data_IF_453293804875
#
_entry.id   IF_453293804875
#
_cell.length_a   1.000
_cell.length_b   1.000
_cell.length_c   1.000
_cell.angle_alpha   90.00
_cell.angle_beta   90.00
_cell.angle_gamma   90.00
#
_symmetry.space_group_name_H-M   'P 1'
#
loop_
_entity.id
_entity.type
_entity.pdbx_description
1 polymer ?
#
# COMPACT_ATOMS: atom_id res chain seq x y z
N UNK A 1 -18.86 -1.54 13.56
CA UNK A 1 -17.50 -0.39 14.02
C UNK A 1 -17.23 0.67 14.57
N UNK A 2 -16.03 1.23 14.29
CA UNK A 2 -15.50 2.27 14.87
C UNK A 2 -15.09 3.54 14.42
N UNK A 3 -14.98 4.80 14.90
CA UNK A 3 -14.79 5.94 14.56
C UNK A 3 -13.61 5.92 15.22
N UNK A 4 -11.85 6.08 14.18
CA UNK A 4 -10.81 6.92 14.94
C UNK A 4 -10.71 7.96 14.05
N UNK A 5 -10.69 9.13 14.61
CA UNK A 5 -10.16 10.29 13.90
C UNK A 5 -8.85 11.33 14.94
N UNK A 6 -8.41 12.03 14.00
CA UNK A 6 -7.53 13.30 14.43
C UNK A 6 -6.36 12.60 15.22
N UNK A 7 -5.83 11.75 15.01
CA UNK A 7 -5.01 11.10 16.00
C UNK A 7 -3.64 11.82 15.47
N UNK A 8 -2.50 12.04 16.58
CA UNK A 8 -1.44 13.31 16.43
C UNK A 8 -0.65 11.49 15.21
N UNK A 9 -0.79 10.57 15.91
CA UNK A 9 -0.06 9.17 14.95
C UNK A 9 -0.50 8.53 13.88
N UNK A 10 -0.69 7.60 13.91
CA UNK A 10 -1.61 6.71 12.83
C UNK A 10 -3.17 6.80 13.56
N UNK A 11 -4.59 6.13 13.12
CA UNK A 11 -5.69 6.20 13.32
C UNK A 11 -5.55 4.49 14.05
N UNK A 12 -4.74 3.71 13.35
CA UNK A 12 -4.69 2.61 13.92
C UNK A 12 -2.95 1.80 13.70
N UNK A 13 -2.20 1.84 14.50
CA UNK A 13 -1.32 1.00 14.65
C UNK A 13 -1.09 -0.40 14.86
N UNK A 14 -0.38 -1.41 14.46
CA UNK A 14 -0.83 -2.73 14.63
C UNK A 14 0.72 -3.32 14.79
N UNK A 15 1.67 -3.66 15.41
CA UNK A 15 2.71 -4.26 15.96
C UNK A 15 3.12 -6.17 15.73
N UNK A 16 3.26 -6.79 15.24
CA UNK A 16 3.35 -8.13 15.75
C UNK A 16 1.98 -8.59 15.96
N UNK A 17 1.06 -8.04 15.43
CA UNK A 17 -0.40 -9.04 15.20
C UNK A 17 0.06 -9.97 14.41
N UNK A 18 -1.06 -11.29 15.04
CA UNK A 18 -1.30 -12.32 14.28
C UNK A 18 -2.89 -12.59 14.28
N UNK A 19 -3.01 -13.19 12.48
CA UNK A 19 -4.80 -13.20 12.42
C UNK A 19 -5.98 -12.74 13.39
N UNK A 20 -5.90 -11.10 13.25
CA UNK A 20 -6.61 -10.35 13.69
C UNK A 20 -7.65 -10.04 12.78
N UNK A 21 -8.79 -9.44 12.93
CA UNK A 21 -9.59 -8.64 12.01
C UNK A 21 -10.36 -7.64 12.47
N UNK A 22 -10.08 -6.51 11.72
CA UNK A 22 -9.93 -5.34 11.43
C UNK A 22 -11.17 -5.20 10.42
N UNK A 23 -12.26 -5.02 11.18
CA UNK A 23 -13.55 -4.84 9.83
C UNK A 23 -14.84 -3.67 10.20
N UNK A 24 -14.71 -2.92 9.24
CA UNK A 24 -16.07 -2.31 9.53
C UNK A 24 -16.06 -0.65 10.33
N UNK A 25 -14.86 -0.40 10.01
CA UNK A 25 -14.15 0.59 10.77
C UNK A 25 -14.44 2.50 9.86
N UNK A 26 -14.14 3.22 10.60
CA UNK A 26 -13.82 4.44 9.62
C UNK A 26 -12.55 4.96 10.56
N UNK A 27 -11.59 5.51 9.57
CA UNK A 27 -10.03 5.66 10.10
C UNK A 27 -9.69 6.93 9.13
N UNK A 28 -9.68 8.20 9.97
CA UNK A 28 -9.21 9.30 9.63
C UNK A 28 -9.05 10.56 10.10
N UNK A 29 -8.74 11.47 9.47
CA UNK A 29 -8.20 12.55 9.82
C UNK A 29 -6.61 12.68 10.75
N UNK A 30 -6.00 11.37 10.28
CA UNK A 30 -4.52 10.98 11.02
C UNK A 30 -3.20 12.01 10.17
N UNK A 31 -2.43 12.34 11.51
CA UNK A 31 -1.08 12.74 11.16
C UNK A 31 -0.37 11.97 10.29
N UNK A 32 -0.54 10.62 10.48
CA UNK A 32 0.60 9.70 10.31
C UNK A 32 -0.70 8.92 9.09
N UNK A 33 -0.49 7.76 8.85
CA UNK A 33 -1.09 6.75 8.48
C UNK A 33 -2.65 6.70 8.82
N UNK A 34 -3.50 6.18 7.90
CA UNK A 34 -4.39 5.45 8.30
C UNK A 34 -4.71 4.39 9.30
N UNK A 35 -3.61 3.18 8.84
CA UNK A 35 -3.39 2.16 9.62
C UNK A 35 -2.27 1.84 8.71
N UNK A 36 -1.18 1.74 10.13
CA UNK A 36 -0.48 0.87 9.68
C UNK A 36 0.30 -0.50 10.36
N UNK A 37 -0.25 -1.41 9.60
CA UNK A 37 0.56 -3.01 9.89
C UNK A 37 1.88 -3.31 9.45
N UNK A 38 2.67 -3.05 10.86
CA UNK A 38 4.30 -3.10 10.86
C UNK A 38 4.79 -4.38 11.27
N UNK A 39 6.00 -4.54 11.60
CA UNK A 39 6.68 -5.60 11.66
C UNK A 39 6.26 -6.50 12.16
N UNK A 40 6.43 -7.77 11.81
CA UNK A 40 5.57 -9.24 12.52
C UNK A 40 4.14 -8.90 12.65
N UNK A 41 3.29 -8.31 11.72
CA UNK A 41 1.75 -8.29 11.57
C UNK A 41 1.45 -9.48 10.21
N UNK A 42 1.23 -10.37 10.76
CA UNK A 42 1.09 -11.79 9.89
C UNK A 42 -0.46 -12.27 10.20
N UNK A 43 -0.85 -12.44 8.58
CA UNK A 43 -1.95 -13.21 8.20
C UNK A 43 -3.37 -12.38 8.68
N UNK A 44 -3.12 -11.43 8.94
CA UNK A 44 -4.37 -9.98 9.60
C UNK A 44 -5.54 -9.78 7.97
N UNK A 45 -6.67 -9.79 8.62
CA UNK A 45 -7.79 -9.41 7.47
C UNK A 45 -8.69 -7.67 7.62
N UNK A 46 -7.77 -7.29 6.96
CA UNK A 46 -8.11 -5.47 7.45
C UNK A 46 -9.13 -5.60 5.94
N UNK A 47 -10.48 -5.25 6.35
CA UNK A 47 -11.55 -5.61 5.35
C UNK A 47 -12.83 -4.77 5.58
N UNK A 48 -13.79 -3.91 4.92
CA UNK A 48 -14.77 -3.27 4.97
C UNK A 48 -14.71 -1.90 5.77
N UNK A 49 -13.58 -1.43 5.74
CA UNK A 49 -13.08 0.17 6.14
C UNK A 49 -13.32 1.16 5.29
N UNK A 50 -13.68 2.22 5.94
CA UNK A 50 -13.24 3.60 4.84
C UNK A 50 -12.13 4.32 6.13
N UNK A 51 -11.33 4.68 4.99
CA UNK A 51 -9.53 5.19 5.27
C UNK A 51 -9.67 6.48 4.37
N UNK A 52 -9.54 7.53 5.26
CA UNK A 52 -10.14 9.22 4.61
C UNK A 52 -8.80 9.71 5.26
N UNK A 53 -8.64 10.77 4.42
CA UNK A 53 -7.72 11.90 4.89
C UNK A 53 -6.59 11.71 5.70
N UNK A 54 -6.02 10.33 5.84
CA UNK A 54 -4.78 10.46 6.80
C UNK A 54 -3.23 10.96 5.66
N UNK A 55 -2.51 10.69 6.73
CA UNK A 55 -1.36 11.19 5.91
C UNK A 55 -1.16 12.87 6.23
N UNK A 56 -1.78 13.21 7.03
CA UNK A 56 -1.94 15.29 6.93
C UNK A 56 -0.45 15.70 6.98
N UNK A 57 0.81 14.95 7.67
CA UNK A 57 1.67 15.77 7.74
C UNK A 57 2.52 15.70 6.60
N UNK A 58 2.19 14.63 5.26
CA UNK A 58 2.31 14.65 4.28
C UNK A 58 3.31 13.22 3.64
N UNK A 59 3.28 12.56 2.98
CA UNK A 59 4.26 11.50 2.12
C UNK A 59 3.80 10.25 2.91
N UNK A 60 2.19 10.14 3.76
CA UNK A 60 2.47 8.82 4.17
C UNK A 60 0.79 8.35 3.35
N UNK A 61 0.87 6.95 3.38
CA UNK A 61 -0.60 6.39 3.04
C UNK A 61 -1.51 6.14 3.70
N UNK A 62 -2.35 6.06 2.95
CA UNK A 62 -4.00 5.69 3.75
C UNK A 62 -3.60 4.71 4.80
N UNK A 63 -3.45 3.02 4.15
CA UNK A 63 -2.86 2.23 4.33
C UNK A 63 -1.00 1.72 4.50
N UNK A 64 -0.20 0.91 5.48
CA UNK A 64 0.18 0.92 4.97
C UNK A 64 0.71 -0.73 5.80
N UNK A 65 1.20 -1.51 5.15
CA UNK A 65 1.94 -2.82 5.06
C UNK A 65 3.42 -2.43 5.16
N UNK A 66 4.03 -2.73 6.40
CA UNK A 66 5.33 -2.49 6.34
C UNK A 66 6.22 -3.57 7.08
N UNK A 67 7.09 -4.51 6.56
CA UNK A 67 7.80 -5.56 6.75
C UNK A 67 6.28 -6.71 7.38
N UNK A 68 5.43 -6.59 6.83
CA UNK A 68 3.98 -7.29 6.82
C UNK A 68 3.59 -8.89 5.90
N UNK A 69 3.17 -9.43 6.31
CA UNK A 69 3.18 -10.56 6.02
C UNK A 69 1.98 -11.38 5.60
N UNK A 70 2.01 -12.16 4.39
CA UNK A 70 0.30 -12.78 4.04
C UNK A 70 -1.05 -11.93 4.81
N UNK A 71 -0.88 -10.80 5.16
CA UNK A 71 -2.46 -9.92 5.20
C UNK A 71 -3.09 -9.78 4.11
N UNK A 72 -4.05 -9.86 4.21
CA UNK A 72 -5.38 -9.65 3.24
C UNK A 72 -5.82 -7.81 3.73
N UNK A 73 -6.05 -7.07 2.77
CA UNK A 73 -6.74 -6.12 2.52
C UNK A 73 -7.79 -6.37 1.82
N UNK A 74 -8.69 -6.31 1.91
CA UNK A 74 -10.11 -5.99 1.00
C UNK A 74 -11.20 -5.52 1.58
N UNK A 75 -11.72 -5.10 0.08
CA UNK A 75 -12.85 -4.51 0.30
C UNK A 75 -13.56 -3.26 0.88
N UNK A 76 -11.72 -2.73 0.94
CA UNK A 76 -11.95 -1.14 1.68
C UNK A 76 -12.35 -0.16 0.65
N UNK A 77 -12.81 1.23 1.48
CA UNK A 77 -12.71 2.41 0.20
C UNK A 77 -11.88 3.13 1.22
N UNK A 78 -10.76 4.00 0.51
CA UNK A 78 -9.62 4.49 0.35
C UNK A 78 -9.39 5.95 -0.08
N UNK A 79 -9.90 6.94 0.37
CA UNK A 79 -9.33 8.00 -0.76
C UNK A 79 -9.22 9.01 -0.06
N UNK A 80 -8.49 10.33 -0.61
CA UNK A 80 -8.33 11.53 0.08
C UNK A 80 -6.92 11.17 0.92
N UNK A 81 -5.99 10.20 0.95
CA UNK A 81 -5.34 10.17 1.76
C UNK A 81 -3.98 10.63 0.96
N UNK A 82 -2.72 11.29 1.77
CA UNK A 82 -1.68 12.41 1.10
C UNK A 82 -0.72 11.86 0.52
N UNK A 83 -0.05 10.39 0.78
CA UNK A 83 -0.01 9.68 -0.35
C UNK A 83 -0.39 8.78 -1.08
N UNK A 84 -0.46 7.44 -1.24
CA UNK A 84 -0.65 6.13 -1.69
C UNK A 84 -2.20 5.37 -1.01
N UNK A 85 -2.74 5.10 -1.97
CA UNK A 85 -4.24 4.71 -0.81
C UNK A 85 -3.58 3.23 0.07
N UNK A 86 -2.72 2.22 -0.70
CA UNK A 86 -2.19 1.40 0.14
C UNK A 86 -0.97 1.03 -0.59
N UNK A 87 -0.04 0.88 0.77
CA UNK A 87 1.42 1.14 0.23
C UNK A 87 2.38 -0.02 1.31
N UNK A 88 3.06 -1.15 -0.02
CA UNK A 88 3.59 -2.47 0.63
C UNK A 88 5.24 -1.80 0.81
N UNK A 89 5.65 -1.84 1.90
CA UNK A 89 7.45 -1.36 2.05
C UNK A 89 8.12 -2.64 2.70
N UNK A 90 9.02 -2.39 2.29
CA UNK A 90 9.95 -2.99 3.04
C UNK A 90 10.07 -4.79 2.78
N UNK A 91 9.75 -5.26 3.68
CA UNK A 91 9.67 -7.05 3.34
C UNK A 91 7.73 -7.64 3.75
N UNK A 92 7.44 -7.04 2.56
CA UNK A 92 6.08 -7.22 2.53
C UNK A 92 5.42 -8.23 1.71
N UNK A 93 5.59 -9.25 2.43
CA UNK A 93 5.50 -10.87 1.44
C UNK A 93 4.06 -11.55 1.62
N UNK A 94 3.79 -12.10 -0.07
CA UNK A 94 2.87 -13.15 0.29
C UNK A 94 1.09 -12.14 0.76
N UNK A 95 1.65 -10.86 0.63
CA UNK A 95 -0.15 -10.15 1.25
C UNK A 95 -0.85 -9.66 0.07
N UNK A 96 -2.54 -9.98 0.24
CA UNK A 96 -3.10 -9.94 -0.75
C UNK A 96 -4.28 -8.43 -0.63
N UNK A 97 -3.79 -8.06 -1.51
CA UNK A 97 -4.99 -6.87 -2.40
C UNK A 97 -6.04 -6.68 -3.14
N UNK A 98 -7.50 -7.09 -2.41
CA UNK A 98 -8.32 -7.39 -3.27
C UNK A 98 -9.67 -6.72 -3.35
N UNK A 99 -10.47 -6.48 -4.18
CA UNK A 99 -11.48 -5.27 -4.16
C UNK A 99 -11.69 -4.29 -3.59
N UNK A 100 -10.66 -3.56 -3.06
CA UNK A 100 -10.46 -2.15 -2.81
C UNK A 100 -10.50 -0.82 -4.05
N UNK A 101 -11.64 0.07 -3.28
CA UNK A 101 -11.66 1.70 -4.11
C UNK A 101 -10.83 2.09 -3.71
N UNK A 102 -9.89 2.56 -4.07
CA UNK A 102 -8.84 3.71 -4.07
C UNK A 102 -8.89 5.21 -5.01
N UNK A 103 -9.53 6.05 -4.18
CA UNK A 103 -9.90 7.02 -4.99
C UNK A 103 -9.22 8.66 -4.40
N UNK A 104 -8.90 9.55 -5.16
CA UNK A 104 -8.26 10.67 -5.50
C UNK A 104 -6.73 10.72 -3.90
N UNK A 105 -6.07 9.56 -3.66
CA UNK A 105 -4.91 9.57 -2.63
C UNK A 105 -3.79 10.56 -3.33
N UNK A 106 -2.75 10.51 -2.67
CA UNK A 106 -1.43 11.23 -3.30
C UNK A 106 -1.72 12.58 -3.91
N UNK A 107 -2.87 13.61 -3.19
CA UNK A 107 -3.25 15.12 -3.01
C UNK A 107 -2.42 15.61 -2.57
N UNK A 108 -1.25 15.53 -1.78
CA UNK A 108 -0.15 15.98 -1.27
C UNK A 108 1.00 15.52 -1.79
N UNK A 109 1.73 15.21 -3.10
CA UNK A 109 2.48 15.03 -3.32
C UNK A 109 4.13 14.97 -2.89
N UNK A 110 4.31 14.87 -1.90
CA UNK A 110 5.78 15.32 -1.74
C UNK A 110 6.86 13.66 -1.67
N UNK A 111 6.91 13.74 -3.02
CA UNK A 111 8.18 13.39 -3.38
C UNK A 111 8.46 11.81 -3.76
N UNK A 112 7.26 11.53 -3.74
CA UNK A 112 7.55 10.11 -4.59
C UNK A 112 6.12 9.65 -5.47
N UNK A 113 6.65 9.00 -6.77
CA UNK A 113 5.58 9.04 -7.93
C UNK A 113 4.14 8.57 -7.21
N UNK A 114 2.77 9.15 -7.23
CA UNK A 114 1.82 8.87 -6.65
C UNK A 114 1.03 7.98 -7.01
N UNK A 115 0.63 7.04 -6.46
CA UNK A 115 -0.26 5.78 -6.89
C UNK A 115 -0.97 5.43 -6.40
N UNK A 116 -2.65 4.60 -6.74
CA UNK A 116 -3.39 4.20 -5.88
C UNK A 116 -2.93 2.95 -4.92
N UNK A 117 -2.10 2.42 -5.40
CA UNK A 117 -1.30 1.06 -4.63
C UNK A 117 0.52 0.86 -5.29
N UNK A 118 0.77 0.89 -4.01
CA UNK A 118 2.32 0.91 -4.27
C UNK A 118 2.98 -0.10 -3.64
N UNK A 119 3.68 -1.17 -4.45
CA UNK A 119 5.10 -1.91 -3.96
C UNK A 119 6.36 -1.75 -3.88
N UNK A 120 7.11 -1.07 -2.88
CA UNK A 120 8.12 -0.69 -2.98
C UNK A 120 9.03 -1.64 -2.05
N UNK A 121 10.52 -1.84 -2.59
CA UNK A 121 11.45 -2.41 -1.70
C UNK A 121 11.80 -0.47 -1.08
N UNK A 122 12.27 -0.60 0.61
CA UNK A 122 12.57 0.29 1.36
C UNK A 122 14.08 -0.11 1.24
N UNK A 123 14.88 0.90 0.77
CA UNK A 123 16.27 1.23 1.09
C UNK A 123 16.36 1.22 2.72
N UNK A 124 17.29 0.21 3.69
CA UNK A 124 17.53 0.11 4.07
C UNK A 124 18.47 0.79 5.08
N UNK A 125 17.91 1.82 6.02
CA UNK A 125 18.74 2.61 6.44
C UNK A 125 19.28 1.58 7.57
N UNK A 126 20.37 1.57 7.40
CA UNK A 126 21.41 0.69 8.60
C UNK A 126 21.41 0.79 9.83
N UNK A 127 20.30 0.57 10.58
CA UNK A 127 20.43 0.50 11.89
C UNK A 127 19.56 -0.15 12.84
N UNK A 128 20.15 -1.51 12.98
CA UNK A 128 20.23 -2.33 14.19
C UNK A 128 18.76 -2.66 14.84
N UNK A 129 17.43 -2.85 14.06
CA UNK A 129 16.55 -3.34 14.18
C UNK A 129 16.08 -4.70 13.95
N UNK A 130 17.18 -5.73 13.44
CA UNK A 130 16.80 -7.10 13.43
C UNK A 130 15.79 -7.92 12.14
N UNK A 131 15.57 -6.96 11.20
CA UNK A 131 15.00 -6.92 9.94
C UNK A 131 15.51 -7.80 9.17
N UNK A 132 14.40 -8.93 8.44
CA UNK A 132 15.22 -9.56 6.98
C UNK A 132 15.31 -8.14 6.01
N UNK A 133 16.62 -7.39 5.83
CA UNK A 133 17.00 -6.47 4.74
C UNK A 133 16.98 -7.13 3.62
N UNK A 134 16.41 -6.69 2.84
CA UNK A 134 16.66 -6.81 1.07
C UNK A 134 15.81 -8.15 0.45
N UNK A 135 14.68 -8.77 0.88
CA UNK A 135 13.84 -9.11 0.29
C UNK A 135 12.89 -8.37 -0.58
N UNK A 136 12.83 -7.05 -0.54
CA UNK A 136 11.83 -6.32 -1.20
C UNK A 136 9.85 -7.09 -0.87
N UNK A 137 9.44 -6.05 -1.68
CA UNK A 137 7.94 -6.96 -1.70
C UNK A 137 7.58 -7.32 -2.57
N UNK A 138 7.70 -8.95 -2.33
CA UNK A 138 7.34 -10.13 -3.38
C UNK A 138 6.19 -10.95 -2.92
N UNK A 139 6.05 -11.70 -4.41
CA UNK A 139 4.70 -12.73 -4.01
C UNK A 139 3.52 -11.91 -3.37
N UNK A 140 3.17 -10.70 -3.58
CA UNK A 140 1.83 -10.02 -3.06
C UNK A 140 1.00 -10.37 -4.58
N UNK A 141 -0.62 -10.51 -4.51
CA UNK A 141 -1.36 -10.86 -5.27
C UNK A 141 -2.55 -9.12 -5.03
N UNK A 142 -2.28 -8.31 -6.32
CA UNK A 142 -3.43 -7.39 -6.32
C UNK A 142 -4.46 -7.43 -7.41
N UNK A 143 -5.44 -7.59 -6.88
CA UNK A 143 -6.54 -8.43 -7.54
C UNK A 143 -7.55 -7.78 -7.71
N UNK A 144 -8.72 -7.16 -8.50
CA UNK A 144 -10.26 -7.05 -8.64
C UNK A 144 -10.01 -5.24 -8.00
N UNK A 145 -9.24 -4.61 -7.62
CA UNK A 145 -9.44 -3.48 -7.26
C UNK A 145 -9.98 -2.01 -7.96
N UNK A 146 -10.27 -1.30 -7.71
CA UNK A 146 -10.63 -0.21 -8.56
C UNK A 146 -9.60 1.28 -8.10
N UNK A 147 -9.23 1.91 -8.85
CA UNK A 147 -8.34 2.72 -8.23
C UNK A 147 -8.23 4.10 -9.89
N UNK A 148 -9.03 5.18 -9.17
CA UNK A 148 -9.48 6.39 -9.63
C UNK A 148 -8.87 7.54 -9.16
N UNK A 149 -8.99 8.91 -10.14
CA UNK A 149 -8.85 9.95 -9.29
C UNK A 149 -7.25 10.14 -9.73
N UNK A 150 -6.93 10.88 -9.11
CA UNK A 150 -5.32 12.20 -8.92
C UNK A 150 -4.48 11.00 -8.51
N UNK A 151 -4.00 10.18 -9.63
CA UNK A 151 -2.97 9.19 -9.46
C UNK A 151 -1.91 9.52 -10.72
N UNK A 152 -0.83 9.74 -10.49
CA UNK A 152 0.34 8.99 -11.39
C UNK A 152 -0.02 7.47 -12.27
N UNK A 153 -0.21 6.55 -11.28
CA UNK A 153 -0.04 4.71 -11.48
C UNK A 153 -1.14 4.65 -10.86
N UNK A 154 -2.09 3.20 -11.17
CA UNK A 154 -3.01 2.99 -11.02
C UNK A 154 -2.05 2.33 -9.82
N UNK A 155 -1.45 1.05 -10.44
CA UNK A 155 -0.67 0.30 -9.21
C UNK A 155 1.06 0.55 -9.88
N UNK A 156 1.95 0.98 -8.93
CA UNK A 156 3.19 0.84 -9.00
C UNK A 156 4.23 -0.04 -8.22
N UNK A 157 5.24 -0.69 -9.09
CA UNK A 157 5.98 -1.31 -8.63
C UNK A 157 7.11 -1.32 -8.49
N UNK A 158 8.34 -0.60 -7.60
CA UNK A 158 9.52 -0.33 -7.69
C UNK A 158 10.79 -0.89 -7.56
N UNK A 159 12.06 -0.77 -7.81
CA UNK A 159 13.10 -1.72 -7.00
C UNK A 159 13.58 0.10 -6.17
N UNK A 160 14.56 -0.29 -5.12
CA UNK A 160 14.96 0.30 -4.72
C UNK A 160 16.28 0.05 -5.80
N UNK A 161 16.57 1.66 -6.47
CA UNK A 161 17.85 1.61 -7.28
C UNK A 161 19.36 2.38 -6.47
N UNK A 162 19.19 1.78 -5.23
CA UNK A 162 20.08 2.51 -4.28
C UNK A 162 20.61 1.56 -4.36
N UNK A 163 22.45 1.68 -4.59
CA UNK A 163 23.62 0.68 -4.53
C UNK A 163 23.74 0.17 -3.32
N UNK A 164 23.14 0.24 -2.72
CA UNK A 164 22.78 -0.78 -1.60
C UNK A 164 22.08 -1.56 -0.43
N UNK A 165 22.07 -2.98 -1.95
CA UNK A 165 21.62 -4.19 -0.88
C UNK A 165 20.02 -3.97 -1.43
N UNK A 166 19.11 -2.94 -1.37
CA UNK A 166 18.09 -3.13 -1.36
C UNK A 166 17.15 -4.07 -2.49
N UNK A 167 16.36 -5.11 -1.70
CA UNK A 167 15.58 -6.26 -2.64
C UNK A 167 14.36 -5.61 -3.85
N UNK A 168 14.67 -6.61 -4.75
CA UNK A 168 13.68 -6.22 -5.91
C UNK A 168 12.24 -6.62 -5.40
N UNK A 169 11.25 -5.58 -5.77
CA UNK A 169 9.85 -6.07 -5.48
C UNK A 169 9.47 -7.17 -6.79
N UNK A 170 9.32 -8.37 -6.45
CA UNK A 170 9.45 -8.91 -7.48
C UNK A 170 8.12 -10.31 -7.79
N UNK A 171 7.78 -10.91 -8.54
CA UNK A 171 7.11 -11.92 -8.24
C UNK A 171 5.34 -11.86 -7.73
N UNK A 172 5.45 -10.29 -8.17
CA UNK A 172 3.86 -9.67 -7.90
C UNK A 172 3.09 -10.13 -8.86
N UNK A 173 1.50 -10.20 -8.50
CA UNK A 173 0.90 -10.56 -9.26
C UNK A 173 -0.48 -9.55 -9.09
N UNK A 174 -0.27 -8.73 -10.64
CA UNK A 174 -1.52 -7.74 -10.86
C UNK A 174 -2.43 -7.80 -11.46
N UNK A 175 -3.47 -7.99 -11.54
CA UNK A 175 -5.11 -8.43 -12.07
C UNK A 175 -5.54 -7.84 -12.30
N UNK A 176 -6.79 -8.16 -13.20
CA UNK A 176 -8.20 -7.39 -13.48
C UNK A 176 -8.76 -6.16 -12.50
N UNK A 177 -7.41 -5.42 -12.69
CA UNK A 177 -8.01 -3.90 -11.63
C UNK A 177 -8.03 -3.48 -12.76
N UNK A 178 -9.19 -2.22 -12.34
CA UNK A 178 -9.79 -1.11 -13.09
C UNK A 178 -9.44 0.13 -12.65
N UNK A 179 -8.43 1.09 -13.84
CA UNK A 179 -7.54 2.10 -13.49
C UNK A 179 -8.61 3.69 -14.46
N UNK A 180 -8.23 4.32 -14.09
CA UNK A 180 -8.55 5.85 -14.42
C UNK A 180 -8.05 5.94 -15.78
N UNK A 181 -8.17 6.45 -16.57
CA UNK A 181 -7.91 6.68 -18.22
C UNK A 181 -6.78 8.19 -18.09
N UNK A 182 -7.16 8.54 -16.90
CA UNK A 182 -6.18 10.06 -16.76
C UNK A 182 -4.51 9.63 -16.21
N UNK A 183 -4.43 8.37 -15.52
CA UNK A 183 -3.01 7.82 -15.39
C UNK A 183 -2.30 7.87 -16.45
N UNK A 184 -0.81 8.22 -16.37
CA UNK A 184 0.25 7.54 -17.24
C UNK A 184 0.78 6.49 -17.44
N UNK A 185 0.40 5.64 -16.48
CA UNK A 185 0.19 4.40 -16.47
C UNK A 185 -1.20 3.44 -14.93
N UNK A 186 -1.62 2.45 -15.90
CA UNK A 186 -2.43 2.09 -14.93
C UNK A 186 -2.12 1.28 -14.37
N UNK A 187 -0.41 -0.16 -14.62
CA UNK A 187 0.01 -0.58 -13.62
C UNK A 187 1.29 -0.93 -14.67
N UNK A 188 2.57 0.26 -13.28
CA UNK A 188 3.32 0.26 -14.08
C UNK A 188 4.79 -0.85 -13.34
N UNK A 189 5.70 -1.54 -13.70
CA UNK A 189 6.60 -2.63 -13.27
C UNK A 189 8.27 -1.77 -13.23
N UNK A 190 8.55 -1.33 -12.69
CA UNK A 190 10.02 -0.67 -13.03
C UNK A 190 10.99 -1.52 -11.89
N UNK A 191 10.45 -3.28 -11.65
CA UNK A 191 11.24 -3.91 -10.72
C UNK A 191 12.48 -4.18 -11.70
N UNK A 192 13.44 -4.79 -11.40
CA UNK A 192 14.50 -5.20 -12.51
C UNK A 192 13.99 -6.70 -12.56
N UNK A 193 13.35 -7.41 -11.57
CA UNK A 193 13.35 -8.67 -12.14
C UNK A 193 11.51 -8.76 -11.67
N UNK A 194 11.21 -9.93 -12.86
CA UNK A 194 9.44 -9.60 -13.61
C UNK A 194 8.51 -10.03 -12.50
N UNK A 195 7.16 -9.02 -12.73
CA UNK A 195 5.96 -9.40 -11.98
C UNK A 195 4.89 -9.55 -12.90
N UNK A 196 4.36 -10.72 -12.96
CA UNK A 196 2.93 -10.37 -13.30
C UNK A 196 1.80 -9.69 -13.51
N UNK A 197 1.75 -8.61 -14.90
CA UNK A 197 0.90 -7.66 -15.11
C UNK A 197 0.17 -7.64 -16.15
N UNK A 198 -1.08 -8.15 -15.84
CA UNK A 198 -2.05 -9.04 -17.35
C UNK A 198 -3.92 -8.43 -17.27
N UNK A 199 -4.76 -8.28 -17.96
CA UNK A 199 -6.08 -8.77 -17.78
C UNK A 199 -6.47 -7.22 -17.02
N UNK A 200 -5.98 -6.15 -17.04
CA UNK A 200 -6.04 -4.84 -16.09
C UNK A 200 -7.05 -4.35 -17.21
N UNK A 201 -7.99 -3.08 -16.56
CA UNK A 201 -8.82 -2.48 -17.49
C UNK A 201 -8.67 -1.35 -17.15
N UNK A 202 -8.19 -0.14 -18.29
CA UNK A 202 -8.61 1.36 -17.90
C UNK A 202 -9.98 1.22 -18.53
N UNK A 203 -10.61 2.58 -17.39
CA UNK A 203 -11.96 2.89 -17.41
C UNK A 203 -11.60 4.22 -18.29
N UNK A 204 -12.60 4.35 -18.91
CA UNK A 204 -12.92 5.54 -20.13
C UNK A 204 -14.02 6.65 -19.55
#
# INVERSE_FOLDING_TARGET
>A
GNVISGCSGEALYCIGSYKTYITYNTLRDSILEGVCLDSGCIGNYFAHNEVVNNGIAGGLPGVSIDNGIYNIVDSNNIYNNSCSGIKLVRTGLGNIIVNNICTDNAYNQMGAKSSGIDIEPLAVETENLGYIDGLGSNWNVVLNNTVTGSHDFGVFIADDDTANNGGSSCENVIMYNKFSSAYTFGAADFSSMSSTVKNNITLN
#
